data_IF_293384695674
#
_entry.id   IF_293384695674
#
_cell.length_a   1.000
_cell.length_b   1.000
_cell.length_c   1.000
_cell.angle_alpha   90.00
_cell.angle_beta   90.00
_cell.angle_gamma   90.00
#
_symmetry.space_group_name_H-M   'P 1'
#
loop_
_entity.id
_entity.type
_entity.pdbx_description
1 polymer ?
#
# COMPACT_ATOMS: atom_id res chain seq x y z
N UNK A 1 -27.49 46.34 -15.81
CA UNK A 1 -26.55 45.57 -14.92
C UNK A 1 -26.93 44.33 -14.40
N UNK A 2 -27.82 44.39 -14.35
CA UNK A 2 -28.46 42.75 -13.34
C UNK A 2 -27.77 41.13 -14.50
N UNK A 3 -28.34 41.56 -15.76
CA UNK A 3 -27.55 40.85 -16.68
C UNK A 3 -26.33 40.42 -16.06
N UNK A 4 -25.89 40.89 -16.28
CA UNK A 4 -24.13 40.84 -16.17
C UNK A 4 -23.80 40.09 -14.73
N UNK A 5 -24.50 40.20 -13.61
CA UNK A 5 -24.11 39.57 -12.37
C UNK A 5 -24.28 37.87 -12.68
N UNK A 6 -25.74 37.35 -13.35
CA UNK A 6 -26.01 36.35 -13.28
C UNK A 6 -25.25 35.86 -14.41
N UNK A 7 -25.03 35.93 -15.55
CA UNK A 7 -24.04 35.56 -16.15
C UNK A 7 -22.70 35.24 -15.50
N UNK A 8 -22.20 35.91 -14.97
CA UNK A 8 -21.01 35.33 -13.82
C UNK A 8 -21.20 34.60 -12.75
N UNK A 9 -22.55 34.62 -12.34
CA UNK A 9 -22.67 33.41 -11.14
C UNK A 9 -22.98 31.99 -11.67
N UNK A 10 -23.70 32.00 -12.85
CA UNK A 10 -23.72 30.95 -13.74
C UNK A 10 -22.44 30.38 -14.28
N UNK A 11 -21.95 31.32 -14.79
CA UNK A 11 -20.56 30.67 -15.49
C UNK A 11 -19.39 29.95 -14.03
N UNK A 12 -19.71 30.67 -12.76
CA UNK A 12 -18.55 30.72 -11.82
C UNK A 12 -19.16 29.02 -11.45
N UNK A 13 -20.41 29.08 -11.20
CA UNK A 13 -21.26 27.85 -10.69
C UNK A 13 -20.64 26.84 -11.88
N UNK A 14 -20.99 26.88 -12.75
CA UNK A 14 -20.55 25.74 -13.78
C UNK A 14 -19.01 25.38 -13.75
N UNK A 15 -18.26 26.05 -13.88
CA UNK A 15 -17.16 25.84 -13.80
C UNK A 15 -16.33 25.31 -12.30
N UNK A 16 -16.93 25.57 -11.15
CA UNK A 16 -17.03 25.38 -9.71
C UNK A 16 -17.43 23.93 -9.77
N UNK A 17 -18.54 23.39 -10.22
CA UNK A 17 -18.68 21.68 -10.51
C UNK A 17 -18.03 21.12 -11.06
N UNK A 18 -17.43 21.49 -12.46
CA UNK A 18 -16.58 20.85 -13.63
C UNK A 18 -15.52 20.73 -12.94
N UNK A 19 -14.68 21.68 -12.33
CA UNK A 19 -13.42 21.45 -11.09
C UNK A 19 -13.53 20.33 -9.65
N UNK A 20 -15.16 20.73 -9.35
CA UNK A 20 -15.48 19.34 -8.21
C UNK A 20 -15.36 18.02 -9.28
N UNK A 21 -15.78 17.96 -9.93
CA UNK A 21 -15.97 16.92 -10.80
C UNK A 21 -14.91 16.45 -11.41
N UNK A 22 -13.72 16.80 -12.23
CA UNK A 22 -12.21 16.97 -12.30
C UNK A 22 -11.73 16.25 -11.14
N UNK A 23 -11.51 17.73 -9.83
CA UNK A 23 -11.18 16.82 -8.69
C UNK A 23 -11.15 15.85 -7.98
N UNK A 24 -12.57 15.36 -8.05
CA UNK A 24 -13.10 13.84 -7.15
C UNK A 24 -12.64 12.91 -8.67
N UNK A 25 -12.66 13.09 -9.91
CA UNK A 25 -12.52 11.77 -10.52
C UNK A 25 -10.69 12.17 -10.95
N UNK A 26 -9.86 12.97 -10.62
CA UNK A 26 -8.23 13.11 -9.78
C UNK A 26 -7.96 12.25 -8.71
N UNK A 27 -8.73 12.51 -7.50
CA UNK A 27 -8.48 12.03 -6.27
C UNK A 27 -8.25 10.96 -6.42
N UNK A 28 -7.19 9.77 -6.51
CA UNK A 28 -7.08 8.81 -6.02
C UNK A 28 -6.89 8.66 -5.00
N UNK A 29 -8.44 7.51 -4.17
CA UNK A 29 -8.12 7.41 -2.48
C UNK A 29 -6.78 6.70 -2.11
N UNK A 30 -6.46 6.94 -0.69
CA UNK A 30 -5.56 6.10 -0.08
C UNK A 30 -6.04 4.62 -0.24
N UNK A 31 -7.55 4.85 -0.25
CA UNK A 31 -7.48 2.65 -0.25
C UNK A 31 -7.14 2.24 -1.75
N UNK A 32 -7.61 3.49 -2.93
CA UNK A 32 -6.82 2.98 -4.35
C UNK A 32 -5.71 2.72 -4.27
N UNK A 33 -4.99 2.71 -3.60
CA UNK A 33 -3.39 3.29 -3.43
C UNK A 33 -2.56 2.04 -3.18
N UNK A 34 -3.73 1.55 -1.60
CA UNK A 34 -3.03 0.69 -0.77
C UNK A 34 -3.79 -0.65 -2.19
N UNK A 35 -4.72 -1.04 -2.69
CA UNK A 35 -5.17 -1.51 -3.95
C UNK A 35 -4.02 -2.02 -5.23
N UNK A 36 -3.90 -0.70 -5.40
CA UNK A 36 -2.70 -0.99 -6.52
C UNK A 36 -1.47 -1.17 -6.14
N UNK A 37 -0.49 -0.46 -5.27
CA UNK A 37 0.25 -1.23 -4.52
C UNK A 37 0.36 -3.01 -3.99
N UNK A 38 -0.90 -3.32 -3.33
CA UNK A 38 -0.80 -4.91 -3.66
C UNK A 38 -1.06 -5.47 -4.76
N UNK A 39 -2.20 -5.19 -5.44
CA UNK A 39 -2.93 -6.31 -6.45
C UNK A 39 -1.77 -6.03 -7.93
N UNK A 40 -1.47 -5.08 -8.27
CA UNK A 40 -0.77 -4.87 -9.05
C UNK A 40 0.76 -4.70 -9.48
N UNK A 41 1.60 -4.53 -8.08
CA UNK A 41 2.67 -4.41 -7.92
C UNK A 41 3.29 -5.36 -7.07
N UNK A 42 3.10 -5.61 -5.74
CA UNK A 42 3.72 -6.55 -4.61
C UNK A 42 3.63 -7.91 -5.04
N UNK A 43 2.08 -8.49 -4.96
CA UNK A 43 1.77 -9.76 -4.81
C UNK A 43 2.40 -10.41 -6.67
N UNK A 44 1.82 -9.89 -7.44
CA UNK A 44 2.55 -10.35 -9.23
C UNK A 44 4.04 -9.92 -9.17
N UNK A 45 4.99 -9.72 -8.17
CA UNK A 45 6.06 -9.36 -7.81
C UNK A 45 7.05 -10.78 -6.91
N UNK A 46 6.26 -10.73 -5.56
CA UNK A 46 6.22 -12.07 -5.19
C UNK A 46 6.29 -13.24 -5.38
N UNK A 47 5.15 -13.54 -6.32
CA UNK A 47 4.57 -14.37 -6.83
C UNK A 47 4.80 -15.29 -8.11
N UNK A 48 5.51 -14.47 -8.61
CA UNK A 48 6.44 -14.67 -10.37
C UNK A 48 7.39 -13.77 -10.85
N UNK A 49 8.09 -12.73 -10.07
CA UNK A 49 8.99 -12.21 -10.34
C UNK A 49 8.82 -10.68 -11.25
N UNK A 50 7.77 -10.53 -11.62
CA UNK A 50 7.12 -9.47 -12.52
C UNK A 50 8.46 -8.06 -11.68
N UNK A 51 8.88 -7.22 -12.48
CA UNK A 51 9.01 -6.01 -11.89
C UNK A 51 8.20 -4.89 -11.32
N UNK A 52 8.01 -4.45 -9.81
CA UNK A 52 7.05 -3.55 -9.36
C UNK A 52 7.39 -2.53 -9.94
N UNK A 53 6.44 -1.61 -9.84
CA UNK A 53 6.51 -0.49 -9.52
C UNK A 53 6.60 0.21 -10.90
N UNK A 54 7.49 -0.06 -12.15
CA UNK A 54 7.55 0.22 -13.45
C UNK A 54 6.87 1.19 -14.11
N UNK A 55 7.43 2.29 -14.31
CA UNK A 55 6.21 3.73 -14.81
C UNK A 55 5.83 3.78 -13.72
N UNK A 56 6.31 3.69 -12.13
CA UNK A 56 5.75 4.29 -11.06
C UNK A 56 6.51 5.17 -10.17
N UNK A 57 6.04 6.55 -10.00
CA UNK A 57 7.21 6.87 -8.49
C UNK A 57 8.72 7.61 -9.40
N UNK A 58 9.31 7.83 -8.52
CA UNK A 58 10.67 7.78 -9.06
C UNK A 58 11.84 6.87 -8.28
N UNK A 59 13.43 7.41 -8.44
CA UNK A 59 14.22 6.42 -8.16
C UNK A 59 14.57 7.29 -6.78
N UNK A 60 15.41 6.61 -5.51
CA UNK A 60 16.11 7.72 -4.70
C UNK A 60 17.06 8.00 -4.97
N UNK A 61 17.20 9.53 -4.76
CA UNK A 61 18.16 10.53 -4.83
C UNK A 61 18.94 10.15 -3.43
N UNK A 62 20.02 11.12 -4.13
CA UNK A 62 21.11 10.88 -3.13
C UNK A 62 20.53 11.57 -1.87
N UNK A 63 19.72 12.81 -1.48
CA UNK A 63 19.44 13.86 -1.05
C UNK A 63 17.97 13.53 -0.11
N UNK A 64 17.30 12.41 -0.40
CA UNK A 64 16.48 11.94 0.31
C UNK A 64 16.42 11.28 1.48
N UNK A 65 17.55 11.02 2.04
CA UNK A 65 17.89 10.79 2.95
C UNK A 65 16.83 9.19 3.42
N UNK A 66 16.97 8.50 2.41
CA UNK A 66 16.44 6.98 3.08
C UNK A 66 17.35 6.04 2.93
N UNK A 67 17.40 5.20 3.36
CA UNK A 67 18.22 4.15 3.59
C UNK A 67 17.60 2.98 3.25
N UNK A 68 17.79 2.16 2.12
CA UNK A 68 17.32 1.34 2.01
C UNK A 68 18.00 -0.24 3.02
N UNK A 69 17.42 -1.11 2.96
CA UNK A 69 17.83 -2.49 3.56
C UNK A 69 18.84 -3.28 2.62
N UNK A 70 20.00 -3.68 3.46
CA UNK A 70 21.63 -3.53 2.15
C UNK A 70 21.50 -5.38 2.52
N UNK A 71 20.20 -5.73 3.64
CA UNK A 71 20.14 -7.43 3.23
C UNK A 71 18.89 -7.40 1.81
N UNK A 72 18.36 -6.90 1.23
CA UNK A 72 17.81 -6.84 0.06
C UNK A 72 18.56 -6.87 -1.29
N UNK A 73 18.49 -7.45 -1.91
CA UNK A 73 19.52 -8.07 -3.05
C UNK A 73 18.65 -7.93 -4.06
N UNK A 74 19.20 -8.20 -5.68
CA UNK A 74 18.85 -8.19 -6.80
C UNK A 74 17.55 -7.56 -6.84
N UNK A 75 16.78 -6.53 -6.22
CA UNK A 75 16.20 -5.72 -5.89
C UNK A 75 16.16 -4.10 -6.34
N UNK A 76 14.80 -3.79 -5.99
CA UNK A 76 15.34 -1.94 -6.36
C UNK A 76 14.72 -1.14 -5.00
N UNK A 77 14.41 -0.02 -5.88
CA UNK A 77 13.94 0.75 -4.48
C UNK A 77 12.92 2.26 -5.58
N UNK A 78 11.67 2.61 -4.69
CA UNK A 78 11.45 3.74 -5.50
C UNK A 78 10.87 4.89 -4.55
N UNK A 79 10.63 6.15 -5.03
CA UNK A 79 9.60 7.21 -3.91
C UNK A 79 8.49 7.39 -4.71
N UNK A 80 7.32 6.48 -3.79
CA UNK A 80 5.66 6.68 -4.54
C UNK A 80 5.16 8.33 -3.94
N UNK A 81 3.68 8.01 -4.72
CA UNK A 81 2.64 9.01 -3.87
C UNK A 81 3.24 10.14 -3.93
N UNK A 82 4.12 11.09 -4.77
CA UNK A 82 4.44 12.68 -4.47
C UNK A 82 5.27 12.46 -2.52
N UNK A 83 6.24 11.52 -2.93
CA UNK A 83 7.56 11.28 -1.36
C UNK A 83 6.59 11.09 -0.45
N UNK A 84 5.68 10.30 -0.43
CA UNK A 84 4.59 10.40 1.36
C UNK A 84 5.06 8.53 1.29
N UNK A 85 5.74 8.18 0.25
CA UNK A 85 5.76 6.09 0.85
C UNK A 85 7.39 6.08 -0.31
N UNK A 86 8.10 4.95 0.06
CA UNK A 86 9.34 4.67 -0.43
C UNK A 86 8.67 2.63 -0.62
N UNK A 87 9.00 2.39 -1.81
CA UNK A 87 9.23 1.04 -1.58
C UNK A 87 10.14 0.44 -1.98
N UNK A 88 10.69 -0.56 -1.62
CA UNK A 88 11.40 -1.34 -1.76
C UNK A 88 11.38 -2.88 -2.01
N UNK A 89 12.01 -3.50 -2.77
CA UNK A 89 11.74 -5.02 -3.08
C UNK A 89 12.80 -6.09 -3.53
N UNK A 90 13.09 -6.94 -3.54
CA UNK A 90 14.35 -7.72 -3.57
C UNK A 90 13.97 -9.50 -3.07
N UNK A 91 15.15 -9.61 -3.16
CA UNK A 91 15.38 -11.39 -2.12
C UNK A 91 16.36 -10.96 -0.77
N UNK A 92 15.84 -11.68 -0.27
CA UNK A 92 17.03 -11.75 1.18
C UNK A 92 17.37 -13.35 0.77
N UNK A 93 18.95 -13.79 1.28
CA UNK A 93 19.37 -14.64 0.80
C UNK A 93 18.73 -16.09 2.13
N UNK A 94 18.91 -14.95 3.61
CA UNK A 94 18.66 -16.01 4.95
C UNK A 94 17.92 -15.52 5.67
N UNK A 95 16.62 -15.72 5.75
CA UNK A 95 16.12 -16.97 5.21
C UNK A 95 15.72 -16.82 3.24
N UNK A 96 15.99 -17.21 2.42
CA UNK A 96 15.64 -17.40 1.29
C UNK A 96 14.56 -16.77 0.92
N UNK A 97 13.80 -15.28 0.61
CA UNK A 97 12.44 -14.96 0.50
C UNK A 97 12.89 -14.12 -0.69
N UNK A 98 11.25 -13.31 -1.27
CA UNK A 98 11.33 -12.26 -2.23
C UNK A 98 10.66 -11.69 -1.52
N UNK A 99 10.90 -10.29 -1.25
CA UNK A 99 10.16 -9.12 -0.98
C UNK A 99 9.74 -8.51 -1.21
N UNK A 100 8.69 -7.48 -1.29
CA UNK A 100 8.09 -6.65 -1.30
C UNK A 100 7.78 -5.36 -0.42
N UNK A 101 8.16 -4.49 -0.19
CA UNK A 101 7.35 -3.29 1.04
C UNK A 101 7.67 -2.07 0.44
N UNK A 102 6.36 -1.56 1.34
CA UNK A 102 6.20 -0.30 0.77
C UNK A 102 5.77 0.79 2.56
N UNK A 103 6.29 1.53 2.67
CA UNK A 103 6.12 2.00 4.14
C UNK A 103 6.41 3.75 3.75
N UNK A 104 5.79 4.42 4.85
CA UNK A 104 6.07 6.04 5.25
C UNK A 104 7.24 7.00 4.85
N UNK A 105 7.60 7.56 4.41
CA UNK A 105 8.71 8.40 3.55
C UNK A 105 9.07 9.06 4.87
N UNK A 106 10.10 9.19 5.90
CA UNK A 106 10.05 9.68 6.59
C UNK A 106 10.75 11.59 6.38
N UNK A 107 11.21 11.85 5.43
CA UNK A 107 11.38 12.97 4.64
C UNK A 107 10.78 13.93 3.94
N UNK A 108 9.23 14.02 4.17
CA UNK A 108 8.36 14.70 3.91
C UNK A 108 6.91 15.15 5.02
N UNK A 109 6.46 15.83 4.67
CA UNK A 109 5.61 16.84 5.66
C UNK A 109 4.26 15.84 5.43
N UNK A 110 3.84 15.26 4.43
CA UNK A 110 2.91 14.74 3.88
C UNK A 110 2.37 13.77 4.62
N UNK A 111 1.15 13.43 4.69
CA UNK A 111 0.68 12.27 5.60
C UNK A 111 1.32 10.53 5.09
N UNK A 112 2.05 10.65 5.74
CA UNK A 112 3.03 8.86 5.61
C UNK A 112 2.15 7.94 5.98
N UNK A 113 0.68 8.11 5.58
CA UNK A 113 0.25 6.71 5.87
C UNK A 113 -1.03 6.75 4.73
N UNK A 114 -1.80 5.06 4.37
CA UNK A 114 -3.19 5.42 3.80
C UNK A 114 -3.99 5.43 4.85
N UNK A 115 -5.01 6.71 4.39
CA UNK A 115 -6.11 6.61 5.14
C UNK A 115 -7.31 5.11 4.95
N UNK A 116 -7.39 4.66 5.39
CA UNK A 116 -8.60 3.46 5.34
C UNK A 116 -9.63 3.49 6.22
N UNK A 117 -10.83 2.75 5.70
CA UNK A 117 -12.11 2.93 6.29
C UNK A 117 -11.61 1.72 7.35
N UNK A 118 -11.52 1.40 8.56
CA UNK A 118 -11.46 0.50 9.89
C UNK A 118 -12.33 -1.11 9.25
N UNK A 119 -13.56 -0.16 9.29
CA UNK A 119 -14.71 -1.61 9.03
C UNK A 119 -14.60 -2.04 8.16
N UNK A 120 -15.03 -3.05 8.10
CA UNK A 120 -14.71 -4.14 6.99
C UNK A 120 -13.71 -4.63 6.59
N UNK A 121 -12.50 -3.85 6.71
CA UNK A 121 -10.77 -3.70 6.32
C UNK A 121 -10.84 -5.35 6.00
N UNK A 122 -10.11 -6.06 6.74
CA UNK A 122 -10.26 -7.85 6.83
C UNK A 122 -10.65 -8.01 6.10
N UNK A 123 -12.06 -7.95 5.76
CA UNK A 123 -12.45 -8.58 4.40
C UNK A 123 -12.43 -8.08 3.53
N UNK A 124 -12.09 -6.84 2.81
CA UNK A 124 -11.28 -6.29 2.07
C UNK A 124 -10.20 -6.50 1.42
N UNK A 125 -9.48 -6.41 2.58
CA UNK A 125 -8.32 -7.13 1.86
C UNK A 125 -8.19 -8.23 1.78
N UNK A 126 -9.04 -9.07 2.38
CA UNK A 126 -8.92 -10.93 2.08
C UNK A 126 -9.61 -11.24 0.80
N UNK A 127 -10.36 -10.57 0.17
CA UNK A 127 -10.80 -10.73 -1.19
C UNK A 127 -9.86 -9.80 -2.09
N UNK A 128 -9.37 -8.59 -1.94
CA UNK A 128 -7.59 -8.33 -2.76
C UNK A 128 -6.82 -9.45 -3.19
N UNK A 129 -6.67 -10.24 -1.87
CA UNK A 129 -5.59 -11.37 -1.69
C UNK A 129 -6.14 -12.44 -2.58
N UNK A 130 -7.55 -12.71 -2.34
CA UNK A 130 -7.92 -14.12 -2.70
C UNK A 130 -7.27 -14.58 -4.15
N UNK A 131 -7.34 -13.71 -4.90
CA UNK A 131 -6.68 -14.43 -6.30
C UNK A 131 -5.41 -14.75 -6.58
N UNK A 132 -4.45 -14.54 -5.64
CA UNK A 132 -3.11 -15.27 -5.55
C UNK A 132 -2.78 -16.08 -4.66
N UNK A 133 -3.47 -16.33 -3.42
CA UNK A 133 -3.57 -17.58 -2.57
C UNK A 133 -4.43 -17.86 -1.94
N UNK A 134 -4.76 -19.08 -1.31
CA UNK A 134 -5.69 -18.99 0.26
C UNK A 134 -5.13 -19.37 1.11
N UNK A 135 -4.77 -17.13 1.58
CA UNK A 135 -4.59 -16.72 2.64
C UNK A 135 -5.33 -16.58 3.90
N UNK A 136 -4.93 -16.77 4.70
CA UNK A 136 -6.15 -16.36 5.96
C UNK A 136 -5.69 -15.22 7.15
N UNK A 137 -6.35 -14.68 7.31
CA UNK A 137 -5.76 -13.47 8.82
C UNK A 137 -5.31 -14.07 9.59
N UNK A 138 -4.76 -13.80 10.53
CA UNK A 138 -3.82 -14.50 11.67
C UNK A 138 -4.21 -13.86 12.95
N UNK A 139 -5.57 -13.02 12.40
CA UNK A 139 -6.16 -12.16 13.67
C UNK A 139 -7.74 -12.18 13.56
N UNK A 140 -8.24 -12.31 14.22
CA UNK A 140 -9.98 -11.66 14.49
C UNK A 140 -10.15 -10.53 14.02
N UNK A 141 -11.41 -10.61 13.49
CA UNK A 141 -11.49 -8.80 12.50
C UNK A 141 -11.30 -7.69 13.63
N UNK A 142 -10.73 -6.25 13.41
CA UNK A 142 -10.37 -5.08 13.94
C UNK A 142 -11.69 -4.96 14.84
N UNK A 143 -11.55 -5.08 15.66
CA UNK A 143 -12.87 -4.54 16.84
C UNK A 143 -12.56 -2.90 16.95
N UNK A 144 -13.48 -2.03 16.14
CA UNK A 144 -13.50 -1.15 15.96
C UNK A 144 -14.11 -0.43 17.21
N UNK A 145 -14.95 -1.17 18.37
CA UNK A 145 -15.72 -0.68 19.54
C UNK A 145 -14.23 -0.38 20.82
N UNK A 146 -13.35 -1.27 20.95
CA UNK A 146 -11.90 -0.93 21.79
C UNK A 146 -11.57 0.37 21.70
N UNK A 147 -11.91 1.13 22.10
CA UNK A 147 -11.45 2.92 22.33
C UNK A 147 -9.93 2.82 22.83
N UNK A 148 -8.88 2.17 22.53
CA UNK A 148 -7.49 2.18 22.91
C UNK A 148 -6.89 3.00 21.52
N UNK A 149 -7.09 4.38 21.77
CA UNK A 149 -6.08 5.42 21.10
C UNK A 149 -4.46 4.97 21.07
N UNK A 150 -4.51 3.84 20.91
CA UNK A 150 -3.07 3.50 21.23
C UNK A 150 -2.21 1.92 20.81
N UNK A 151 -3.00 1.19 20.06
CA UNK A 151 -2.77 -0.60 19.85
C UNK A 151 -1.87 -0.05 18.57
N UNK A 152 -1.02 0.02 17.64
CA UNK A 152 -0.02 -0.29 16.40
C UNK A 152 -0.54 -1.72 16.19
N UNK A 153 -0.76 -2.38 15.28
CA UNK A 153 -1.52 -3.42 15.34
C UNK A 153 -0.91 -3.73 13.75
N UNK A 154 0.00 -5.09 13.98
CA UNK A 154 0.47 -5.42 12.63
C UNK A 154 -0.51 -6.72 12.35
N UNK A 155 -1.31 -6.94 11.11
CA UNK A 155 -2.43 -8.03 10.97
C UNK A 155 -1.76 -8.79 9.52
N UNK A 156 -1.28 -10.12 9.75
CA UNK A 156 -1.14 -10.67 8.53
C UNK A 156 -1.84 -11.55 8.20
N UNK A 157 -2.03 -11.94 6.88
CA UNK A 157 -2.41 -13.19 5.89
C UNK A 157 -1.28 -14.05 5.77
N UNK A 158 -1.96 -15.22 5.89
CA UNK A 158 -0.76 -16.42 5.02
C UNK A 158 -1.50 -17.59 4.99
N UNK A 159 -0.74 -18.33 3.69
CA UNK A 159 -1.28 -19.48 3.56
C UNK A 159 -1.26 -20.53 4.31
N UNK A 160 -2.42 -21.59 4.38
CA UNK A 160 -2.53 -22.58 5.44
C UNK A 160 -2.40 -23.83 4.56
N UNK A 161 -1.50 -24.45 5.23
CA UNK A 161 -1.18 -25.69 4.81
C UNK A 161 0.22 -26.39 4.46
N UNK A 162 1.16 -25.83 4.86
CA UNK A 162 2.21 -27.30 4.50
C UNK A 162 3.37 -27.09 5.80
N UNK A 163 3.74 -28.36 6.06
CA UNK A 163 4.52 -28.15 7.36
C UNK A 163 5.42 -28.03 8.24
N UNK A 164 6.18 -26.77 7.19
CA UNK A 164 7.29 -26.08 7.88
C UNK A 164 7.65 -24.96 6.70
N UNK A 165 6.46 -24.64 5.84
CA UNK A 165 6.69 -23.98 4.37
C UNK A 165 6.10 -22.74 4.27
N UNK A 166 7.06 -21.78 4.05
CA UNK A 166 7.65 -21.60 2.70
C UNK A 166 6.83 -20.51 1.88
N UNK A 167 5.58 -19.92 2.43
CA UNK A 167 4.31 -19.55 1.91
C UNK A 167 4.11 -17.90 1.53
N UNK A 168 3.38 -17.63 0.78
CA UNK A 168 2.93 -16.31 1.03
C UNK A 168 2.39 -15.52 1.87
N UNK A 169 3.05 -14.63 2.09
CA UNK A 169 2.72 -13.51 3.33
C UNK A 169 1.99 -12.10 2.88
N UNK A 170 1.27 -11.42 3.52
CA UNK A 170 1.04 -9.90 3.64
C UNK A 170 0.97 -9.69 5.19
N UNK A 171 1.66 -8.86 5.44
CA UNK A 171 1.37 -7.90 6.67
C UNK A 171 1.32 -6.31 6.61
N UNK A 172 0.28 -5.83 7.19
CA UNK A 172 0.47 -4.61 7.13
C UNK A 172 0.41 -4.30 8.93
N UNK A 173 0.88 -2.63 8.72
CA UNK A 173 0.60 -2.23 10.58
C UNK A 173 0.06 -1.15 10.43
N UNK A 174 -0.89 -1.11 10.90
CA UNK A 174 -2.09 -0.15 11.09
C UNK A 174 -2.40 0.17 12.85
N UNK A 175 -2.69 1.83 12.79
CA UNK A 175 -2.93 2.37 13.75
C UNK A 175 -4.02 3.10 13.70
N UNK A 176 -4.87 2.96 14.33
CA UNK A 176 -6.48 3.76 13.90
C UNK A 176 -7.14 4.42 12.93
N UNK A 177 -6.84 3.03 12.16
CA UNK A 177 -7.43 3.27 10.76
C UNK A 177 -6.35 3.06 9.73
N UNK A 178 -5.38 3.93 9.94
CA UNK A 178 -4.08 4.26 9.23
C UNK A 178 -3.13 3.04 8.93
N UNK A 179 -2.93 2.79 7.39
CA UNK A 179 -1.59 1.93 6.78
C UNK A 179 -0.17 2.51 7.29
N UNK A 180 0.50 2.35 7.86
CA UNK A 180 1.91 2.60 8.08
C UNK A 180 2.94 2.04 6.95
N UNK A 181 2.57 0.70 7.06
CA UNK A 181 3.70 -0.15 6.22
C UNK A 181 3.01 -1.30 5.58
N UNK A 182 3.31 -1.64 4.25
CA UNK A 182 2.38 -3.19 4.24
C UNK A 182 3.94 -3.80 3.44
N UNK A 183 4.07 -5.11 3.81
CA UNK A 183 4.91 -6.15 3.46
C UNK A 183 4.41 -7.45 2.83
N UNK A 184 5.06 -7.41 2.07
CA UNK A 184 4.32 -8.95 1.20
C UNK A 184 6.15 -9.68 0.80
N UNK A 185 5.93 -11.14 1.19
CA UNK A 185 6.78 -11.58 0.78
C UNK A 185 6.62 -12.92 0.60
N UNK A 186 7.40 -13.99 -0.42
CA UNK A 186 7.03 -15.39 -0.43
C UNK A 186 8.36 -15.95 -0.06
N UNK A 187 8.36 -17.20 0.30
CA UNK A 187 9.64 -17.99 0.71
C UNK A 187 10.17 -18.61 -0.82
N UNK A 188 11.38 -18.13 -1.08
CA UNK A 188 11.87 -19.01 -2.13
C UNK A 188 11.97 -21.01 -1.34
N UNK A 189 11.25 -21.47 -1.53
CA UNK A 189 11.45 -23.07 -1.14
C UNK A 189 12.93 -23.29 -1.54
N UNK A 190 13.79 -23.45 -0.41
CA UNK A 190 15.00 -24.66 -1.16
C UNK A 190 14.37 -25.52 -1.21
N UNK A 191 14.17 -26.35 -2.49
CA UNK A 191 14.05 -27.52 -2.86
C UNK A 191 15.35 -28.31 -2.39
N UNK A 192 15.26 -29.37 -1.41
CA UNK A 192 16.51 -30.20 -0.94
C UNK A 192 16.79 -31.07 -1.96
#
# INVERSE_FOLDING_TARGET
MVAKVYGFLTGAGITAVAILGFNVWRHVSDEDRLELVLTEHCLPYVSVGVTPFDGMGRAIGVYDGITTDERITNGGAAVLFDARFVAEWGEIAEPPVRICMVYGSTTDSAQQVFDVAPDGFIGRVSSMIEPFGDLRPDVAELDTTDDSESLVRSIAWREQNGPNDGGLSVTMTTAGGLIAEVMVFKDLVQNP
#
